data_IF_013093690058
#
_entry.id   IF_013093690058
#
_cell.length_a   1.000
_cell.length_b   1.000
_cell.length_c   1.000
_cell.angle_alpha   90.00
_cell.angle_beta   90.00
_cell.angle_gamma   90.00
#
_symmetry.space_group_name_H-M   'P 1'
#
loop_
_entity.id
_entity.type
_entity.pdbx_description
1 polymer ?
#
# COMPACT_ATOMS: atom_id res chain seq x y z
N UNK A 1 4.32 -23.94 -8.70
CA UNK A 1 3.13 -23.55 -10.05
C UNK A 1 2.68 -22.17 -9.11
N UNK A 2 3.10 -21.16 -10.44
CA UNK A 2 2.39 -19.57 -10.18
C UNK A 2 1.08 -19.14 -9.75
N UNK A 3 0.07 -18.92 -8.94
CA UNK A 3 -0.86 -18.68 -8.85
C UNK A 3 -1.80 -18.04 -9.91
N UNK A 4 -2.79 -18.18 -10.19
CA UNK A 4 -3.52 -17.47 -11.48
C UNK A 4 -3.82 -16.22 -11.05
N UNK A 5 -3.77 -15.55 -9.89
CA UNK A 5 -3.36 -14.10 -9.44
C UNK A 5 -2.59 -13.30 -10.00
N UNK A 6 -1.51 -14.22 -10.02
CA UNK A 6 -0.30 -13.45 -10.78
C UNK A 6 -0.08 -13.61 -11.91
N UNK A 7 -0.93 -14.34 -12.48
CA UNK A 7 -1.14 -14.27 -14.66
C UNK A 7 -1.60 -13.16 -14.53
N UNK A 8 -3.07 -12.69 -13.73
CA UNK A 8 -3.99 -11.87 -14.51
C UNK A 8 -3.15 -10.50 -14.20
N UNK A 9 -2.53 -10.28 -13.00
CA UNK A 9 -1.43 -9.11 -12.62
C UNK A 9 -0.72 -9.14 -13.47
N UNK A 10 0.35 -10.21 -13.97
CA UNK A 10 0.98 -9.93 -15.00
C UNK A 10 0.64 -9.66 -16.68
N UNK A 11 -0.57 -10.56 -16.78
CA UNK A 11 -1.36 -9.98 -18.25
C UNK A 11 -1.68 -8.63 -18.22
N UNK A 12 -2.27 -7.67 -17.08
CA UNK A 12 -2.14 -6.51 -16.97
C UNK A 12 -1.36 -5.54 -16.56
N UNK A 13 -0.12 -5.73 -16.14
CA UNK A 13 1.37 -5.34 -16.71
C UNK A 13 1.84 -5.95 -18.31
N UNK A 14 1.31 -6.93 -18.82
CA UNK A 14 1.59 -6.74 -20.14
C UNK A 14 1.15 -6.28 -21.08
N UNK A 15 0.05 -5.41 -21.23
CA UNK A 15 -0.66 -4.48 -21.79
C UNK A 15 -0.30 -3.21 -21.53
N UNK A 16 0.77 -3.22 -21.19
CA UNK A 16 1.54 -1.89 -21.11
C UNK A 16 2.59 -1.50 -22.06
N UNK A 17 2.84 -0.63 -22.80
CA UNK A 17 3.72 0.12 -23.23
C UNK A 17 5.03 0.47 -22.71
N UNK A 18 6.17 -0.27 -22.94
CA UNK A 18 7.20 -0.16 -22.40
C UNK A 18 8.04 0.94 -23.07
N UNK A 19 8.02 2.02 -22.48
CA UNK A 19 8.87 3.28 -23.04
C UNK A 19 8.47 4.42 -21.61
N UNK A 20 9.72 4.31 -21.52
CA UNK A 20 10.69 5.42 -20.80
C UNK A 20 9.54 6.84 -20.45
N UNK A 21 9.82 7.37 -19.07
CA UNK A 21 10.64 8.91 -19.24
C UNK A 21 11.38 9.12 -17.79
N UNK A 22 12.70 9.23 -18.03
CA UNK A 22 13.65 9.78 -16.86
C UNK A 22 13.23 11.20 -16.89
N UNK A 23 11.94 11.82 -16.07
CA UNK A 23 12.27 13.04 -15.52
C UNK A 23 11.25 13.46 -14.52
N UNK A 24 11.28 13.20 -13.08
CA UNK A 24 11.73 14.02 -12.20
C UNK A 24 12.20 14.15 -11.17
N UNK A 25 13.38 13.13 -11.03
CA UNK A 25 14.39 13.50 -9.63
C UNK A 25 15.22 14.47 -9.28
N UNK A 26 15.12 15.23 -10.19
CA UNK A 26 15.63 16.65 -10.06
C UNK A 26 15.31 17.59 -8.78
N UNK A 27 14.32 18.16 -8.88
CA UNK A 27 13.87 18.94 -7.55
C UNK A 27 13.48 18.83 -6.11
N UNK A 28 14.27 17.79 -5.42
CA UNK A 28 13.79 17.19 -3.85
C UNK A 28 15.49 17.47 -3.46
N UNK A 29 16.18 17.70 -4.01
CA UNK A 29 17.91 18.01 -3.52
C UNK A 29 17.75 19.47 -2.74
N UNK A 30 16.93 20.72 -3.24
CA UNK A 30 17.26 21.57 -2.71
C UNK A 30 16.52 22.15 -1.58
N UNK A 31 16.11 21.74 -0.76
CA UNK A 31 15.97 22.14 0.90
C UNK A 31 15.56 20.50 1.77
N UNK A 32 16.95 19.99 1.82
CA UNK A 32 16.74 19.93 3.69
C UNK A 32 17.63 19.09 3.89
N UNK A 33 18.66 20.56 4.23
CA UNK A 33 19.87 20.40 5.36
C UNK A 33 19.86 20.08 6.39
N UNK A 34 19.40 19.03 6.72
CA UNK A 34 19.52 19.57 8.73
C UNK A 34 19.54 17.78 9.40
N UNK A 35 20.14 17.16 10.05
CA UNK A 35 20.67 16.27 10.59
C UNK A 35 19.81 15.86 11.67
N UNK A 36 19.45 14.46 11.67
CA UNK A 36 19.47 14.11 13.06
C UNK A 36 19.73 12.21 12.33
N UNK A 37 20.54 11.29 13.44
CA UNK A 37 21.01 10.21 13.46
C UNK A 37 20.31 9.09 14.67
N UNK A 38 19.81 8.56 13.70
CA UNK A 38 18.90 6.71 14.56
C UNK A 38 18.69 6.02 13.65
N UNK A 39 18.56 5.01 14.20
CA UNK A 39 18.82 3.62 13.55
C UNK A 39 18.25 3.20 12.05
N UNK A 40 19.09 3.21 10.91
CA UNK A 40 18.93 2.88 9.72
C UNK A 40 18.91 1.36 9.38
N UNK A 41 18.09 0.53 9.93
CA UNK A 41 17.91 -1.14 9.55
C UNK A 41 16.99 -1.56 9.60
N UNK A 42 15.55 -0.70 9.28
CA UNK A 42 13.96 -1.02 8.46
C UNK A 42 13.79 -0.23 7.59
N UNK A 43 14.00 0.83 6.66
CA UNK A 43 13.94 1.27 5.49
C UNK A 43 14.38 0.37 4.08
N UNK A 44 15.57 -0.90 4.33
CA UNK A 44 15.81 -1.27 3.23
C UNK A 44 14.74 -2.39 2.73
N UNK A 45 14.26 -2.78 3.90
CA UNK A 45 13.14 -3.87 3.62
C UNK A 45 12.06 -3.22 2.60
N UNK A 46 11.46 -2.55 2.92
CA UNK A 46 9.88 -1.48 2.41
C UNK A 46 10.66 -0.91 1.14
N UNK A 47 11.79 -0.26 1.14
CA UNK A 47 12.04 0.73 -0.31
C UNK A 47 12.40 -0.58 -1.03
N UNK A 48 12.77 -1.84 -0.98
CA UNK A 48 12.79 -2.62 -1.65
C UNK A 48 11.74 -3.59 -2.25
N UNK A 49 10.96 -3.73 -1.64
CA UNK A 49 9.10 -3.92 -1.67
C UNK A 49 8.66 -2.75 -2.53
N UNK A 50 9.00 -1.69 -2.57
CA UNK A 50 8.44 -0.63 -3.56
C UNK A 50 9.26 -0.80 -5.05
N UNK A 51 10.76 -0.95 -4.87
CA UNK A 51 11.24 -1.04 -5.89
C UNK A 51 10.69 -1.97 -6.78
N UNK A 52 9.89 -3.29 -6.60
CA UNK A 52 9.36 -4.13 -6.88
C UNK A 52 7.75 -3.95 -7.81
N UNK A 53 7.49 -3.79 -8.55
CA UNK A 53 6.30 -3.15 -9.65
C UNK A 53 5.65 -4.47 -9.66
N UNK A 54 5.82 -5.75 -9.54
CA UNK A 54 5.23 -6.93 -9.16
C UNK A 54 3.86 -7.30 -8.62
N UNK A 55 5.05 -7.54 -7.05
CA UNK A 55 4.21 -7.60 -5.42
C UNK A 55 3.32 -5.95 -5.61
N UNK A 56 3.75 -5.25 -5.88
CA UNK A 56 2.76 -4.02 -5.55
C UNK A 56 1.59 -4.02 -6.54
N UNK A 57 2.02 -4.60 -7.77
CA UNK A 57 0.48 -4.18 -8.73
C UNK A 57 -0.68 -5.84 -8.01
N UNK A 58 0.71 -6.95 -7.82
CA UNK A 58 -0.55 -7.60 -7.30
C UNK A 58 -1.51 -7.53 -6.11
N UNK A 59 -1.06 -6.70 -5.20
CA UNK A 59 -1.60 -6.08 -3.38
C UNK A 59 -2.41 -5.24 -4.03
N UNK A 60 -2.31 -3.58 -5.36
CA UNK A 60 -3.22 -3.25 -5.73
C UNK A 60 -4.57 -3.68 -6.34
N UNK A 61 -3.90 -4.65 -7.07
CA UNK A 61 -5.51 -5.70 -7.86
C UNK A 61 -6.12 -6.30 -6.44
N UNK A 62 -5.45 -6.93 -5.69
CA UNK A 62 -6.20 -7.74 -4.54
C UNK A 62 -6.82 -6.10 -3.46
N UNK A 63 -6.32 -4.79 -3.73
CA UNK A 63 -7.39 -4.22 -2.78
C UNK A 63 -8.14 -4.09 -3.81
N UNK A 64 -8.33 -3.65 -5.04
CA UNK A 64 -9.62 -3.25 -5.51
C UNK A 64 -10.82 -4.10 -5.92
N UNK A 65 -10.53 -6.01 -6.24
CA UNK A 65 -10.83 -6.45 -6.78
C UNK A 65 -11.45 -6.95 -5.25
N UNK A 66 -11.27 -7.27 -4.03
CA UNK A 66 -11.86 -7.52 -3.14
C UNK A 66 -12.42 -6.49 -1.79
N UNK A 67 -11.95 -5.64 -2.00
CA UNK A 67 -12.12 -4.52 -1.06
C UNK A 67 -13.22 -3.38 -1.85
N UNK A 68 -13.01 -2.98 -2.50
CA UNK A 68 -13.12 -1.58 -3.02
C UNK A 68 -14.34 -1.73 -3.78
N UNK A 69 -15.13 -2.96 -3.23
CA UNK A 69 -16.58 -2.58 -4.16
C UNK A 69 -17.77 -2.53 -3.46
N UNK A 70 -17.71 -1.75 -2.52
CA UNK A 70 -18.72 -0.91 -1.26
C UNK A 70 -19.50 0.57 -1.88
N UNK A 71 -20.37 0.96 -1.88
CA UNK A 71 -20.37 2.51 -2.53
C UNK A 71 -19.98 3.33 -2.14
N UNK A 72 -18.96 3.65 -1.26
CA UNK A 72 -18.17 4.41 -1.46
C UNK A 72 -16.86 4.61 -1.79
N UNK A 73 -16.62 4.10 -3.15
CA UNK A 73 -15.42 3.94 -3.81
C UNK A 73 -14.28 5.13 -3.19
N UNK A 74 -13.29 4.69 -2.40
CA UNK A 74 -11.92 6.00 -2.23
C UNK A 74 -11.08 6.42 -3.15
N UNK A 75 -11.19 5.83 -4.15
CA UNK A 75 -10.59 5.77 -5.35
C UNK A 75 -11.17 5.51 -6.80
N UNK A 76 -11.10 6.40 -7.85
CA UNK A 76 -11.24 5.88 -9.13
C UNK A 76 -10.10 4.96 -9.81
N UNK A 77 -10.71 3.56 -9.90
CA UNK A 77 -9.43 2.29 -10.16
C UNK A 77 -8.58 2.71 -11.11
N UNK A 78 -9.04 3.23 -12.50
CA UNK A 78 -8.17 3.48 -13.64
C UNK A 78 -7.46 4.83 -13.38
N UNK A 79 -7.85 5.27 -12.60
CA UNK A 79 -7.15 7.30 -11.74
C UNK A 79 -6.29 6.41 -11.09
N UNK A 80 -6.36 5.49 -10.22
CA UNK A 80 -5.09 5.29 -8.91
C UNK A 80 -4.31 4.55 -9.92
N UNK A 81 -4.53 4.14 -10.69
CA UNK A 81 -3.46 2.42 -11.45
C UNK A 81 -2.93 3.56 -12.41
N UNK A 82 -3.10 5.04 -12.67
CA UNK A 82 -2.41 5.83 -13.50
C UNK A 82 -1.66 6.78 -12.73
N UNK A 83 -1.89 6.52 -11.32
CA UNK A 83 -1.16 7.95 -10.21
C UNK A 83 0.40 7.06 -9.82
N UNK A 84 -0.42 5.47 -9.56
CA UNK A 84 0.77 4.59 -9.43
C UNK A 84 2.02 4.41 -10.39
N UNK A 85 1.33 4.32 -11.44
CA UNK A 85 2.65 4.51 -12.26
C UNK A 85 3.20 5.53 -13.25
N UNK A 86 2.50 6.98 -12.59
CA UNK A 86 3.63 8.23 -12.91
C UNK A 86 3.79 8.51 -11.70
N UNK A 87 4.13 7.54 -10.44
CA UNK A 87 4.42 7.96 -9.34
C UNK A 87 4.35 9.10 -8.75
N UNK A 88 2.89 9.49 -8.69
CA UNK A 88 2.15 10.45 -8.57
C UNK A 88 1.60 9.97 -7.35
N UNK A 89 1.14 8.98 -6.69
CA UNK A 89 0.47 8.45 -5.14
C UNK A 89 1.95 8.41 -4.36
N UNK A 90 1.62 9.12 -3.15
CA UNK A 90 2.18 8.80 -1.88
C UNK A 90 2.30 7.64 -1.56
N UNK A 91 3.83 7.47 -0.99
CA UNK A 91 4.49 6.25 -0.76
C UNK A 91 3.84 5.83 0.50
N UNK A 92 3.24 6.72 1.42
CA UNK A 92 2.12 6.42 2.30
C UNK A 92 1.32 5.63 1.95
N UNK A 93 0.00 6.22 1.01
CA UNK A 93 -0.84 5.62 0.04
C UNK A 93 -0.83 4.49 -0.38
N UNK A 94 0.33 3.80 -1.73
CA UNK A 94 0.73 2.78 -1.76
C UNK A 94 0.55 1.82 -1.27
N UNK A 95 1.51 2.06 0.42
CA UNK A 95 1.57 0.79 1.55
C UNK A 95 0.39 0.72 2.17
N UNK A 96 -0.35 1.62 2.32
CA UNK A 96 -1.51 1.45 2.58
C UNK A 96 -3.07 0.36 1.96
N UNK A 97 -2.84 0.66 0.69
CA UNK A 97 -3.77 -0.16 -0.13
C UNK A 97 -2.78 -1.19 0.09
N UNK A 98 -1.57 -1.62 -0.33
CA UNK A 98 -0.59 -2.54 -0.63
C UNK A 98 -0.86 -3.54 0.99
N UNK A 99 -1.10 -2.70 2.43
CA UNK A 99 -1.26 -3.76 3.49
C UNK A 99 -2.82 -4.10 3.36
N UNK A 100 -3.36 -3.77 2.70
CA UNK A 100 -5.41 -3.82 3.00
C UNK A 100 -5.37 -5.45 1.58
N UNK A 101 -4.83 -4.56 0.53
CA UNK A 101 -4.42 -6.35 -0.32
C UNK A 101 -4.11 -7.23 0.44
N UNK A 102 -2.92 -7.09 0.74
CA UNK A 102 -2.06 -7.96 1.30
C UNK A 102 -2.96 -9.10 2.42
N UNK A 103 -3.45 -8.47 3.67
CA UNK A 103 -4.61 -8.84 4.12
C UNK A 103 -5.06 -9.92 3.57
N UNK A 104 -6.34 -9.75 2.59
CA UNK A 104 -6.92 -10.68 1.50
C UNK A 104 -6.48 -11.48 0.68
N UNK A 105 -4.86 -10.96 0.53
CA UNK A 105 -4.36 -12.19 -0.60
C UNK A 105 -4.81 -13.66 0.25
N UNK A 106 -4.68 -14.49 -1.02
CA UNK A 106 -4.31 -15.68 -0.84
C UNK A 106 -3.13 -16.27 -0.60
N UNK A 107 -2.00 -15.92 -0.71
CA UNK A 107 -1.00 -16.21 -0.60
C UNK A 107 0.07 -15.54 0.79
N UNK A 108 -0.02 -16.42 1.36
CA UNK A 108 0.67 -16.03 3.20
C UNK A 108 2.13 -15.91 3.15
N UNK A 109 2.53 -15.78 2.07
CA UNK A 109 4.01 -14.84 1.85
C UNK A 109 3.54 -13.25 1.70
N UNK A 110 2.94 -12.40 1.35
CA UNK A 110 2.32 -11.65 0.82
C UNK A 110 1.28 -11.42 1.92
N UNK A 111 0.34 -12.22 2.74
CA UNK A 111 -0.30 -11.58 3.64
C UNK A 111 0.32 -11.18 4.91
N UNK A 112 1.95 -11.83 5.29
CA UNK A 112 2.11 -11.44 6.48
C UNK A 112 3.00 -10.39 6.46
N UNK A 113 2.82 -9.81 4.80
CA UNK A 113 3.89 -8.50 5.20
C UNK A 113 2.65 -7.01 5.39
N UNK A 114 1.32 -7.81 5.70
CA UNK A 114 0.25 -6.88 5.69
C UNK A 114 0.66 -5.39 7.36
N UNK A 115 0.91 -6.22 7.86
CA UNK A 115 1.24 -5.72 9.00
C UNK A 115 2.28 -4.05 9.43
N UNK A 116 3.42 -5.33 8.77
CA UNK A 116 4.27 -4.07 8.18
C UNK A 116 4.35 -3.03 7.36
N UNK A 117 3.81 -3.34 6.23
CA UNK A 117 3.02 -2.06 5.27
C UNK A 117 2.74 -1.51 6.24
N UNK A 118 1.58 -1.56 7.04
CA UNK A 118 0.75 -0.82 7.57
C UNK A 118 1.44 0.23 8.80
N UNK A 119 2.35 -0.86 9.46
CA UNK A 119 3.35 -0.01 10.22
C UNK A 119 3.66 1.03 9.78
N UNK A 120 4.86 0.79 8.14
CA UNK A 120 5.43 2.15 7.90
C UNK A 120 4.20 3.00 7.02
N UNK A 121 3.33 2.72 6.38
CA UNK A 121 2.46 3.75 5.94
C UNK A 121 2.12 4.62 7.37
N UNK A 122 2.08 4.16 8.24
CA UNK A 122 1.67 5.15 9.45
C UNK A 122 2.46 5.73 9.77
N UNK A 123 3.75 5.43 9.53
CA UNK A 123 5.21 5.85 10.44
C UNK A 123 5.18 7.27 9.13
N UNK A 124 5.17 7.12 7.75
CA UNK A 124 4.97 8.26 7.07
C UNK A 124 4.29 9.64 6.87
N UNK A 125 2.96 9.05 7.39
CA UNK A 125 1.91 9.90 7.79
C UNK A 125 2.20 10.83 8.92
N UNK A 126 3.04 10.37 9.94
CA UNK A 126 3.22 10.95 10.54
C UNK A 126 3.94 11.49 10.94
N UNK A 127 5.20 11.64 9.61
CA UNK A 127 6.30 12.54 9.61
C UNK A 127 5.74 14.07 8.94
N UNK A 128 4.60 14.57 8.51
CA UNK A 128 3.44 15.32 8.31
C UNK A 128 2.72 15.37 8.64
N UNK A 129 2.49 15.29 9.61
CA UNK A 129 0.72 15.47 9.98
C UNK A 129 -0.18 16.64 10.16
N UNK A 130 1.17 17.84 9.35
CA UNK A 130 0.00 19.59 8.78
C UNK A 130 -0.36 19.85 7.60
N UNK A 131 0.39 18.49 6.89
CA UNK A 131 -0.02 18.57 5.52
C UNK A 131 -1.02 17.50 4.43
N UNK A 132 -1.66 18.65 4.67
CA UNK A 132 -3.28 18.08 4.15
C UNK A 132 -3.38 18.18 2.60
N UNK A 133 -3.40 16.65 2.31
CA UNK A 133 -3.16 16.51 1.02
C UNK A 133 -4.44 15.91 0.61
N UNK A 134 -4.97 15.05 -0.21
CA UNK A 134 -5.82 14.15 -1.08
C UNK A 134 -5.43 12.51 -0.23
N UNK A 135 -4.48 12.67 -1.04
CA UNK A 135 -3.46 11.23 -0.71
C UNK A 135 -3.28 10.69 0.98
N UNK A 136 -3.10 12.09 1.93
CA UNK A 136 -3.34 12.08 3.29
C UNK A 136 -4.41 11.49 3.70
N UNK A 137 -5.07 12.60 3.67
CA UNK A 137 -6.90 11.91 3.65
C UNK A 137 -6.89 10.58 3.26
N UNK A 138 -7.25 10.17 2.17
CA UNK A 138 -6.68 8.71 1.72
C UNK A 138 -6.43 7.48 2.29
N UNK A 139 -5.00 8.26 2.91
CA UNK A 139 -4.03 7.01 3.82
C UNK A 139 -5.22 6.82 5.64
N UNK A 140 -4.98 8.00 5.09
CA UNK A 140 -5.61 8.26 7.09
C UNK A 140 -7.00 6.81 6.88
N UNK A 141 -7.91 7.15 5.97
CA UNK A 141 -9.01 6.89 5.88
C UNK A 141 -8.66 5.22 5.91
N UNK A 142 -7.58 4.74 5.04
CA UNK A 142 -7.36 3.33 4.61
C UNK A 142 -6.80 2.68 6.01
N UNK A 143 -6.35 3.64 6.87
CA UNK A 143 -5.18 3.51 8.21
C UNK A 143 -6.57 2.74 9.22
N UNK A 144 -7.48 4.09 9.25
CA UNK A 144 -8.61 3.86 10.18
C UNK A 144 -9.39 2.29 9.80
N UNK A 145 -9.89 2.23 8.79
CA UNK A 145 -10.39 0.74 7.96
C UNK A 145 -9.71 0.03 8.42
N UNK A 146 -8.20 -0.05 8.50
CA UNK A 146 -7.69 -1.63 9.10
C UNK A 146 -7.25 -1.85 10.32
N UNK A 147 -7.45 -0.72 11.06
CA UNK A 147 -7.38 -0.48 12.19
C UNK A 147 -9.04 -1.50 12.94
N UNK A 148 -9.81 -0.91 12.80
CA UNK A 148 -11.17 -1.36 12.71
C UNK A 148 -11.38 -2.87 12.62
N UNK A 149 -11.06 -2.81 11.25
CA UNK A 149 -10.82 -4.36 10.83
C UNK A 149 -10.14 -5.50 11.60
N UNK A 150 -8.69 -4.75 12.17
CA UNK A 150 -7.82 -5.58 13.00
C UNK A 150 -8.75 -5.53 14.49
N UNK A 151 -9.41 -4.92 14.86
CA UNK A 151 -10.19 -5.10 15.99
C UNK A 151 -11.62 -5.77 16.27
N UNK A 152 -12.13 -5.73 15.24
CA UNK A 152 -13.09 -6.68 15.28
C UNK A 152 -12.73 -8.25 14.94
N UNK A 153 -11.44 -8.12 14.32
CA UNK A 153 -11.22 -9.47 14.33
C UNK A 153 -10.98 -10.34 15.44
N UNK A 154 -10.21 -9.56 16.26
CA UNK A 154 -9.85 -9.90 17.45
C UNK A 154 -11.30 -10.02 18.52
N UNK A 155 -11.70 -8.92 18.69
CA UNK A 155 -13.03 -9.60 19.41
C UNK A 155 -13.83 -10.59 18.87
N UNK A 156 -13.99 -10.98 17.53
CA UNK A 156 -14.42 -12.04 17.04
C UNK A 156 -13.73 -13.51 17.45
N UNK A 157 -12.74 -13.61 17.69
CA UNK A 157 -11.66 -14.64 18.02
C UNK A 157 -12.02 -14.62 19.37
N UNK A 158 -12.04 -13.67 20.74
CA UNK A 158 -12.71 -14.29 21.90
C UNK A 158 -14.02 -14.51 22.13
N UNK A 159 -14.90 -14.51 21.40
CA UNK A 159 -16.66 -14.79 21.08
C UNK A 159 -16.15 -15.87 21.30
N UNK A 160 -15.56 -16.75 19.94
CA UNK A 160 -15.63 -18.29 19.91
C UNK A 160 -14.93 -18.96 20.43
N UNK A 161 -13.75 -18.49 22.20
CA UNK A 161 -13.34 -19.15 23.03
C UNK A 161 -14.31 -19.19 23.80
N UNK A 162 -15.12 -18.49 24.36
CA UNK A 162 -16.03 -18.44 25.56
C UNK A 162 -17.49 -19.41 25.12
N UNK A 163 -17.62 -20.01 24.54
CA UNK A 163 -18.81 -20.99 24.10
C UNK A 163 -18.14 -22.38 24.08
N UNK A 164 -17.08 -22.75 24.70
CA UNK A 164 -16.98 -24.41 24.95
C UNK A 164 -16.83 -24.65 26.26
#
# INVERSE_FOLDING_TARGET
>A
MPSASVFLAKAVLNRLPANRLRIRILNARRLNSQSSTEPQTRDKGVDGFLADDGPVAVLVHEYLSKIHGRPHSIFHAATLWKDIRDWQASRALILAICAMGAHVSNEPSLRSLAPLLMAESKRLLQINPEHVCLDNIQTCILVAIYAWRMQTLRQNSYSSVSFS
#
